data_IF_881197167959
#
_entry.id   IF_881197167959
#
_cell.length_a   1.000
_cell.length_b   1.000
_cell.length_c   1.000
_cell.angle_alpha   90.00
_cell.angle_beta   90.00
_cell.angle_gamma   90.00
#
_symmetry.space_group_name_H-M   'P 1'
#
loop_
_entity.id
_entity.type
_entity.pdbx_description
1 polymer ?
#
# COMPACT_ATOMS: atom_id res chain seq x y z
N UNK A 1 6.04 11.97 -34.95
CA UNK A 1 4.82 12.16 -34.41
C UNK A 1 4.35 12.16 -32.95
N UNK A 2 4.94 12.69 -32.09
CA UNK A 2 4.50 12.82 -30.84
C UNK A 2 2.85 13.44 -30.74
N UNK A 3 1.71 12.25 -29.82
CA UNK A 3 0.38 12.81 -29.83
C UNK A 3 0.26 12.79 -28.46
N UNK A 4 -0.31 13.87 -28.12
CA UNK A 4 -0.42 14.29 -26.61
C UNK A 4 -2.05 14.12 -26.94
N UNK A 5 -2.78 12.91 -25.22
CA UNK A 5 -3.72 13.28 -25.06
C UNK A 5 -3.75 13.74 -23.63
N UNK A 6 -5.02 14.87 -23.75
CA UNK A 6 -5.64 15.53 -22.78
C UNK A 6 -5.79 14.40 -21.41
N UNK A 7 -5.94 14.78 -20.20
CA UNK A 7 -5.99 13.97 -19.15
C UNK A 7 -7.39 14.35 -18.98
N UNK A 8 -8.02 15.46 -19.56
CA UNK A 8 -9.14 15.87 -18.95
C UNK A 8 -10.61 14.94 -19.07
N UNK A 9 -11.54 14.62 -18.28
CA UNK A 9 -12.28 13.85 -18.17
C UNK A 9 -13.69 14.63 -18.09
N UNK A 10 -14.31 15.06 -19.10
CA UNK A 10 -15.27 16.09 -19.46
C UNK A 10 -17.04 15.14 -18.70
N UNK A 11 -16.84 13.89 -18.47
CA UNK A 11 -17.94 13.52 -18.11
C UNK A 11 -17.71 13.21 -16.46
N UNK A 12 -16.83 13.79 -15.85
CA UNK A 12 -16.22 13.29 -14.50
C UNK A 12 -16.35 14.92 -13.71
N UNK A 13 -17.01 15.03 -12.81
CA UNK A 13 -17.32 16.29 -11.70
C UNK A 13 -16.18 15.55 -10.08
N UNK A 14 -15.27 16.54 -10.34
CA UNK A 14 -14.83 16.55 -9.28
C UNK A 14 -15.00 17.42 -8.17
N UNK A 15 -15.32 17.17 -6.77
CA UNK A 15 -15.84 18.27 -5.87
C UNK A 15 -15.37 17.72 -4.49
N UNK A 16 -15.18 18.40 -3.95
CA UNK A 16 -14.46 18.74 -2.45
C UNK A 16 -15.66 19.44 -1.41
N UNK A 17 -15.90 18.44 -0.64
CA UNK A 17 -17.05 19.33 0.50
C UNK A 17 -16.83 19.12 1.79
N UNK A 18 -16.45 20.33 2.07
CA UNK A 18 -16.30 20.58 3.75
C UNK A 18 -17.34 19.97 4.71
N UNK A 19 -17.18 19.17 6.02
CA UNK A 19 -18.21 19.09 6.26
C UNK A 19 -17.29 18.86 7.92
N UNK A 20 -18.60 18.66 8.53
CA UNK A 20 -18.34 17.81 10.41
C UNK A 20 -18.15 16.73 10.76
N UNK A 21 -19.50 16.43 9.76
CA UNK A 21 -19.63 15.13 9.76
C UNK A 21 -19.72 14.52 8.66
N UNK A 22 -18.38 13.82 8.31
CA UNK A 22 -18.19 12.58 7.00
C UNK A 22 -19.51 11.71 6.80
N UNK A 23 -19.66 11.01 7.68
CA UNK A 23 -20.47 9.57 7.50
C UNK A 23 -22.13 10.37 7.47
N UNK A 24 -22.65 11.27 7.76
CA UNK A 24 -23.66 12.03 7.61
C UNK A 24 -24.22 12.51 6.12
N UNK A 25 -22.86 13.37 5.58
CA UNK A 25 -22.35 13.28 4.36
C UNK A 25 -22.24 12.20 3.29
N UNK A 26 -21.89 11.10 4.10
CA UNK A 26 -21.67 10.15 2.48
C UNK A 26 -23.07 9.55 2.85
N UNK A 27 -23.41 9.36 3.47
CA UNK A 27 -25.07 8.83 3.45
C UNK A 27 -26.00 9.75 2.86
N UNK A 28 -25.88 10.73 3.26
CA UNK A 28 -26.43 11.86 2.08
C UNK A 28 -26.08 11.59 0.41
N UNK A 29 -25.06 11.87 -0.04
CA UNK A 29 -24.18 11.71 -1.60
C UNK A 29 -24.60 9.91 -2.19
N UNK A 30 -24.88 9.18 -1.16
CA UNK A 30 -25.13 7.67 -1.95
C UNK A 30 -26.48 7.69 -2.15
N UNK A 31 -27.56 8.21 -1.44
CA UNK A 31 -28.80 8.29 -1.30
C UNK A 31 -29.62 9.09 -2.44
N UNK A 32 -28.57 10.09 -3.16
CA UNK A 32 -28.60 11.42 -4.18
C UNK A 32 -27.94 10.81 -5.37
N UNK A 33 -27.26 10.59 -5.34
CA UNK A 33 -26.16 9.46 -6.60
C UNK A 33 -26.88 8.28 -6.37
N UNK A 34 -27.53 7.71 -7.11
CA UNK A 34 -27.84 6.17 -7.52
C UNK A 34 -26.60 5.55 -8.18
N UNK A 35 -26.16 4.00 -8.02
CA UNK A 35 -25.62 3.56 -8.83
C UNK A 35 -24.43 3.48 -8.02
N UNK A 36 -23.27 2.43 -8.98
CA UNK A 36 -22.14 1.63 -8.65
C UNK A 36 -21.42 2.85 -8.14
N UNK A 37 -20.59 2.51 -7.11
CA UNK A 37 -19.57 3.51 -5.60
C UNK A 37 -18.35 2.71 -5.48
N UNK A 38 -17.50 3.39 -5.50
CA UNK A 38 -16.38 3.08 -4.72
C UNK A 38 -15.85 3.92 -3.42
N UNK A 39 -16.00 3.63 -2.09
CA UNK A 39 -15.41 4.42 -1.23
C UNK A 39 -14.07 4.39 -0.90
N UNK A 40 -12.96 5.02 -0.78
CA UNK A 40 -12.00 4.91 -0.71
C UNK A 40 -11.85 5.54 1.47
N UNK A 41 -10.52 4.86 1.65
CA UNK A 41 -10.78 5.07 3.04
C UNK A 41 -8.81 4.54 3.42
N UNK A 42 -8.45 4.86 4.75
CA UNK A 42 -6.59 4.64 4.39
C UNK A 42 -6.72 3.52 5.31
N UNK A 43 -7.31 3.03 6.42
CA UNK A 43 -6.62 1.60 7.08
C UNK A 43 -7.97 0.36 6.78
N UNK A 44 -7.82 -0.67 7.08
CA UNK A 44 -8.09 -2.02 6.92
C UNK A 44 -9.34 -1.95 8.07
N UNK A 45 -9.66 -1.63 9.06
CA UNK A 45 -10.57 -1.42 10.13
C UNK A 45 -11.87 -0.71 9.51
N UNK A 46 -11.66 0.57 8.75
CA UNK A 46 -12.54 1.24 8.24
C UNK A 46 -13.48 1.01 7.70
N UNK A 47 -12.20 0.09 6.92
CA UNK A 47 -13.02 -0.59 5.33
C UNK A 47 -14.09 -1.13 6.24
N UNK A 48 -14.15 -1.93 7.23
CA UNK A 48 -15.02 -3.24 7.87
C UNK A 48 -16.21 -1.96 8.08
N UNK A 49 -15.86 -1.03 9.64
CA UNK A 49 -16.71 0.02 10.12
C UNK A 49 -17.52 0.93 9.12
N UNK A 50 -17.04 1.08 7.81
CA UNK A 50 -17.67 2.07 6.84
C UNK A 50 -18.98 0.77 6.32
N UNK A 51 -18.52 -0.36 6.04
CA UNK A 51 -19.83 -0.69 5.23
C UNK A 51 -20.52 -1.61 6.18
N UNK A 52 -20.07 -2.14 7.39
CA UNK A 52 -21.33 -2.44 8.70
C UNK A 52 -22.37 -1.14 8.42
N UNK A 53 -21.38 0.26 8.83
CA UNK A 53 -22.67 1.38 8.79
C UNK A 53 -23.67 1.74 7.85
N UNK A 54 -23.06 1.32 6.15
CA UNK A 54 -23.58 1.22 4.98
C UNK A 54 -24.91 0.38 5.43
N UNK A 55 -24.65 -0.92 5.49
CA UNK A 55 -25.61 -2.09 5.53
C UNK A 55 -26.39 -1.92 6.37
N UNK A 56 -26.44 -1.47 7.87
CA UNK A 56 -27.40 -1.06 9.05
C UNK A 56 -27.82 -0.01 8.32
N UNK A 57 -28.16 1.21 7.29
CA UNK A 57 -28.58 1.89 6.56
C UNK A 57 -29.18 1.38 5.11
N UNK A 58 -29.47 -0.12 4.81
CA UNK A 58 -29.62 -0.72 3.57
C UNK A 58 -29.38 -0.49 2.28
N UNK A 59 -28.38 0.07 2.54
CA UNK A 59 -27.51 -0.30 1.22
C UNK A 59 -26.18 -1.04 1.21
N UNK A 60 -26.30 -1.65 0.42
CA UNK A 60 -25.56 -2.92 0.28
C UNK A 60 -24.13 -2.77 -0.33
N UNK A 61 -22.78 -3.39 0.15
CA UNK A 61 -21.53 -2.89 0.36
C UNK A 61 -20.66 -4.21 0.95
N UNK A 62 -19.79 -3.97 0.57
CA UNK A 62 -18.85 -4.57 0.91
C UNK A 62 -17.35 -4.35 1.01
N UNK A 63 -16.07 -4.81 1.18
CA UNK A 63 -14.91 -4.04 1.33
C UNK A 63 -13.71 -4.97 1.06
N UNK A 64 -12.82 -4.27 0.90
CA UNK A 64 -11.66 -4.81 0.10
C UNK A 64 -10.00 -3.80 0.71
N UNK A 65 -9.44 -4.70 1.06
CA UNK A 65 -8.30 -4.59 1.13
C UNK A 65 -7.01 -5.85 1.04
N UNK A 66 -5.70 -5.21 1.03
CA UNK A 66 -4.96 -6.41 0.52
C UNK A 66 -4.36 -7.18 1.48
N UNK A 67 -4.82 -7.25 3.25
CA UNK A 67 -5.14 -8.28 3.74
C UNK A 67 -5.76 -8.94 3.76
N UNK A 68 -6.87 -9.32 2.11
CA UNK A 68 -7.45 -10.26 2.51
C UNK A 68 -7.06 -11.28 1.70
N UNK A 69 -7.54 -12.89 1.81
CA UNK A 69 -7.33 -13.75 1.45
C UNK A 69 -7.94 -13.56 -0.40
N UNK A 70 -6.76 -14.19 -1.05
CA UNK A 70 -6.95 -14.06 -2.93
C UNK A 70 -8.70 -14.02 -3.24
N UNK A 71 -8.97 -15.88 -2.76
CA UNK A 71 -10.51 -15.78 -2.86
C UNK A 71 -11.39 -14.98 -2.45
N UNK A 72 -11.43 -14.38 -1.49
CA UNK A 72 -12.38 -13.34 -0.60
C UNK A 72 -12.24 -12.00 -1.46
N UNK A 73 -10.93 -11.73 -1.93
CA UNK A 73 -11.21 -10.67 -2.80
C UNK A 73 -11.35 -10.65 -4.18
N UNK A 74 -12.10 -11.89 -4.97
CA UNK A 74 -12.09 -12.35 -5.64
C UNK A 74 -13.73 -12.28 -6.00
N UNK A 75 -13.97 -12.95 -4.95
CA UNK A 75 -15.52 -13.37 -4.51
C UNK A 75 -16.28 -11.77 -4.46
N UNK A 76 -15.60 -10.63 -3.66
CA UNK A 76 -16.03 -9.32 -3.15
C UNK A 76 -15.95 -8.61 -4.38
N UNK A 77 -15.01 -8.72 -5.24
CA UNK A 77 -15.27 -7.86 -6.51
C UNK A 77 -16.14 -8.73 -7.82
N UNK A 78 -16.41 -9.54 -7.56
CA UNK A 78 -17.05 -10.26 -8.91
C UNK A 78 -19.10 -10.15 -8.42
N UNK A 79 -19.07 -10.03 -7.30
CA UNK A 79 -20.45 -9.87 -6.20
C UNK A 79 -20.04 -7.84 -6.64
N UNK A 80 -19.31 -7.50 -6.56
CA UNK A 80 -19.47 -5.48 -7.11
C UNK A 80 -19.87 -5.67 -8.62
N UNK A 81 -18.96 -6.16 -9.40
CA UNK A 81 -18.77 -6.33 -10.69
C UNK A 81 -20.26 -6.43 -11.03
N UNK A 82 -20.66 -7.69 -10.72
CA UNK A 82 -22.41 -8.08 -11.07
C UNK A 82 -23.34 -7.02 -10.54
N UNK A 83 -23.23 -6.29 -9.44
CA UNK A 83 -24.14 -5.23 -9.02
C UNK A 83 -24.93 -6.00 -7.95
N UNK A 84 -24.42 -6.97 -7.38
CA UNK A 84 -24.95 -7.47 -6.50
C UNK A 84 -25.05 -6.76 -4.84
N UNK A 85 -23.45 -5.90 -4.97
CA UNK A 85 -22.99 -5.02 -4.29
C UNK A 85 -23.15 -3.90 -5.10
N UNK A 86 -23.61 -2.64 -4.51
CA UNK A 86 -23.53 -1.19 -4.84
C UNK A 86 -22.28 -0.71 -4.51
N UNK A 87 -21.60 -0.67 -3.36
CA UNK A 87 -20.48 0.08 -3.01
C UNK A 87 -19.76 -0.81 -2.51
N UNK A 88 -18.35 -0.78 -3.12
CA UNK A 88 -16.83 -1.12 -2.04
C UNK A 88 -16.63 -0.28 -1.36
N UNK A 89 -16.56 -0.63 -0.69
CA UNK A 89 -15.81 0.43 0.69
C UNK A 89 -14.14 -0.14 0.59
N UNK A 90 -12.81 0.08 0.03
CA UNK A 90 -11.82 0.09 -0.17
C UNK A 90 -10.33 0.73 0.35
N UNK A 91 -9.20 0.42 0.44
CA UNK A 91 -7.92 1.15 0.92
C UNK A 91 -7.33 1.48 -0.90
N UNK A 92 -6.62 1.86 -0.97
CA UNK A 92 -5.67 2.22 -2.36
C UNK A 92 -5.38 0.72 -2.95
N UNK A 93 -5.55 -0.26 -1.55
CA UNK A 93 -5.14 -2.03 -2.51
C UNK A 93 -6.32 -2.01 -4.04
N UNK A 94 -7.51 -1.88 -3.90
CA UNK A 94 -8.46 -1.55 -4.54
C UNK A 94 -8.20 -0.75 -5.92
N UNK A 95 -7.49 -1.45 -6.70
CA UNK A 95 -7.35 -0.64 -8.11
C UNK A 95 -7.02 -1.29 -9.15
N UNK A 96 -6.10 -1.94 -9.18
CA UNK A 96 -4.83 -2.64 -10.44
C UNK A 96 -5.86 -3.77 -10.70
N UNK A 97 -6.42 -3.64 -12.04
CA UNK A 97 -7.25 -4.52 -12.54
C UNK A 97 -8.70 -4.22 -12.90
N UNK A 98 -9.38 -3.39 -11.98
CA UNK A 98 -11.03 -3.16 -11.52
C UNK A 98 -11.09 -2.81 -13.16
N UNK A 99 -12.19 -2.94 -13.72
CA UNK A 99 -12.52 -2.61 -15.14
C UNK A 99 -14.18 -2.23 -15.02
N UNK A 100 -14.82 -1.50 -14.23
CA UNK A 100 -16.39 -1.71 -13.84
C UNK A 100 -16.44 0.23 -14.55
N UNK A 101 -17.26 0.31 -15.60
CA UNK A 101 -17.68 1.09 -16.48
C UNK A 101 -18.77 2.22 -15.85
N UNK A 102 -19.59 1.64 -15.09
CA UNK A 102 -20.56 2.16 -14.65
C UNK A 102 -20.75 2.75 -13.31
N UNK A 103 -19.53 2.87 -12.85
CA UNK A 103 -19.11 3.67 -11.60
C UNK A 103 -19.68 4.58 -11.60
N UNK A 104 -20.76 5.27 -10.56
CA UNK A 104 -21.16 6.83 -10.37
C UNK A 104 -20.48 7.75 -9.67
N UNK A 105 -19.87 6.79 -8.48
CA UNK A 105 -19.04 8.00 -7.96
C UNK A 105 -17.90 7.44 -7.16
N UNK A 106 -16.73 7.91 -6.87
CA UNK A 106 -15.61 7.84 -6.34
C UNK A 106 -16.12 8.42 -4.95
N UNK A 107 -15.78 8.18 -3.87
CA UNK A 107 -15.77 8.98 -2.77
C UNK A 107 -14.43 8.92 -1.50
N UNK A 108 -13.96 10.05 -1.60
CA UNK A 108 -12.41 9.48 -0.29
C UNK A 108 -13.39 10.16 1.02
N UNK A 109 -12.93 9.77 1.72
CA UNK A 109 -13.08 9.73 3.24
C UNK A 109 -11.88 10.23 3.84
N UNK A 110 -10.75 9.80 3.62
CA UNK A 110 -9.35 9.91 3.99
C UNK A 110 -8.98 10.72 2.87
N UNK A 111 -8.16 11.59 2.79
CA UNK A 111 -7.33 12.43 1.79
C UNK A 111 -6.14 11.48 1.48
N UNK A 112 -5.64 11.12 -0.04
CA UNK A 112 -4.67 10.34 -0.90
C UNK A 112 -3.55 11.14 -0.07
N UNK A 113 -2.43 10.91 -0.24
CA UNK A 113 -1.09 11.28 -0.37
C UNK A 113 -0.65 12.35 -1.52
N UNK A 114 -1.37 12.05 -2.43
CA UNK A 114 -1.20 12.82 -3.54
C UNK A 114 -2.22 13.08 -4.56
N UNK A 115 -1.91 14.05 -5.62
CA UNK A 115 -3.01 14.66 -6.14
C UNK A 115 -3.10 13.17 -7.96
N UNK A 116 -1.30 12.39 -8.03
CA UNK A 116 -1.73 11.21 -8.63
C UNK A 116 -2.53 9.94 -7.94
N UNK A 117 -2.32 10.00 -7.03
CA UNK A 117 -3.44 8.94 -6.26
C UNK A 117 -4.66 8.99 -6.48
N UNK A 118 -5.06 10.20 -6.37
CA UNK A 118 -6.35 10.86 -6.44
C UNK A 118 -6.74 10.59 -7.62
N UNK A 119 -6.33 11.14 -8.80
CA UNK A 119 -6.42 11.29 -9.99
C UNK A 119 -6.84 9.77 -10.63
N UNK A 120 -5.79 9.01 -9.96
CA UNK A 120 -6.06 7.10 -10.32
C UNK A 120 -7.36 6.94 -9.92
N UNK A 121 -7.41 7.34 -8.56
CA UNK A 121 -8.38 6.26 -7.86
C UNK A 121 -9.89 7.15 -8.01
N UNK A 122 -9.98 8.44 -8.72
CA UNK A 122 -10.94 9.24 -8.75
C UNK A 122 -11.36 8.63 -10.31
N UNK A 123 -10.74 8.60 -11.07
CA UNK A 123 -10.73 8.32 -12.56
C UNK A 123 -11.34 6.97 -12.90
N UNK A 124 -11.82 6.08 -11.84
CA UNK A 124 -12.34 4.88 -12.17
C UNK A 124 -14.08 5.29 -12.50
N UNK A 125 -14.53 6.35 -11.53
CA UNK A 125 -15.81 6.54 -12.52
C UNK A 125 -16.17 6.80 -13.25
N UNK A 126 -17.23 6.66 -14.39
CA UNK A 126 -17.28 7.26 -15.50
C UNK A 126 -17.07 6.65 -16.57
N UNK A 127 -16.28 5.86 -16.73
CA UNK A 127 -15.70 4.73 -17.30
C UNK A 127 -16.55 4.61 -19.30
N UNK A 128 -17.79 4.31 -18.60
CA UNK A 128 -18.86 4.55 -19.93
C UNK A 128 -19.16 5.97 -20.55
N UNK A 129 -18.45 6.78 -20.45
CA UNK A 129 -18.46 8.13 -20.70
C UNK A 129 -20.06 8.99 -20.35
N UNK A 130 -20.64 8.37 -19.51
CA UNK A 130 -22.02 8.95 -18.68
C UNK A 130 -21.36 9.75 -17.55
N UNK A 131 -22.38 10.96 -17.01
CA UNK A 131 -21.86 11.54 -15.77
C UNK A 131 -21.51 10.90 -14.61
N UNK A 132 -20.38 11.24 -14.22
CA UNK A 132 -20.07 10.46 -12.59
C UNK A 132 -19.16 11.55 -12.12
N UNK A 133 -19.28 11.02 -10.58
CA UNK A 133 -18.68 12.19 -9.64
C UNK A 133 -17.03 11.54 -8.86
N UNK A 134 -16.12 12.29 -8.39
CA UNK A 134 -15.33 12.34 -7.47
C UNK A 134 -15.73 13.25 -6.43
N UNK A 135 -15.90 12.77 -5.56
CA UNK A 135 -16.10 13.48 -4.44
C UNK A 135 -15.17 13.36 -3.14
N UNK A 136 -14.51 14.23 -2.16
CA UNK A 136 -13.86 14.32 -1.54
C UNK A 136 -14.07 14.79 -0.33
N UNK A 137 -14.27 14.04 1.07
CA UNK A 137 -15.07 14.89 2.31
C UNK A 137 -13.99 15.07 3.11
N UNK A 138 -13.69 16.35 3.49
CA UNK A 138 -12.54 16.96 4.00
C UNK A 138 -13.22 17.99 5.54
N UNK A 139 -12.42 17.29 6.09
CA UNK A 139 -12.75 18.36 7.83
C UNK A 139 -11.60 19.07 8.26
N UNK A 140 -11.57 19.91 9.31
CA UNK A 140 -10.19 20.98 9.49
C UNK A 140 -9.72 19.90 9.95
N UNK A 141 -9.45 18.73 10.90
CA UNK A 141 -8.73 17.71 11.31
C UNK A 141 -8.19 16.99 10.25
N UNK A 142 -8.41 16.99 9.07
CA UNK A 142 -7.50 16.39 7.95
C UNK A 142 -6.36 17.14 7.36
N UNK A 143 -6.22 18.35 7.71
CA UNK A 143 -4.90 19.04 7.39
C UNK A 143 -3.82 18.87 8.61
N UNK A 144 -4.23 18.48 9.77
CA UNK A 144 -3.37 18.23 10.75
C UNK A 144 -3.06 16.43 10.47
N UNK A 145 -3.49 15.59 9.88
CA UNK A 145 -3.73 14.21 9.90
C UNK A 145 -2.53 13.96 8.53
N UNK A 146 -2.48 14.88 7.68
CA UNK A 146 -1.77 15.00 6.18
C UNK A 146 -0.53 15.30 7.05
N UNK A 147 -0.17 16.48 7.36
CA UNK A 147 1.06 17.47 8.42
C UNK A 147 1.88 15.80 9.20
N UNK A 148 0.73 15.39 9.97
CA UNK A 148 1.30 13.89 10.69
C UNK A 148 2.19 12.88 9.75
N UNK A 149 1.06 12.46 8.65
CA UNK A 149 2.25 11.08 7.71
C UNK A 149 2.82 11.57 7.70
N UNK A 150 3.52 12.88 7.23
CA UNK A 150 4.87 13.37 6.61
C UNK A 150 6.11 12.60 7.85
N UNK A 151 5.45 13.18 9.23
CA UNK A 151 6.53 12.86 10.47
C UNK A 151 6.42 11.03 10.18
N UNK A 152 5.19 10.78 10.04
CA UNK A 152 4.85 9.30 10.41
C UNK A 152 5.89 8.27 9.75
N UNK A 153 5.52 8.77 7.93
CA UNK A 153 6.75 8.36 7.59
C UNK A 153 8.06 8.74 6.86
N UNK A 154 8.28 9.29 7.19
CA UNK A 154 9.46 10.16 7.32
C UNK A 154 10.29 10.16 8.90
N UNK A 155 10.36 9.40 9.69
CA UNK A 155 10.48 9.94 11.32
C UNK A 155 12.05 10.46 11.17
N UNK A 156 12.32 11.15 11.56
CA UNK A 156 13.87 12.36 12.17
C UNK A 156 14.87 10.40 12.13
N UNK A 157 16.49 11.15 11.28
CA UNK A 157 17.10 10.17 11.55
C UNK A 157 17.84 9.39 12.99
N UNK A 158 17.70 10.14 14.00
CA UNK A 158 17.87 9.99 15.02
C UNK A 158 16.56 8.54 15.38
N UNK A 159 15.61 9.15 15.48
CA UNK A 159 14.82 7.87 15.34
C UNK A 159 15.03 6.43 14.68
N UNK A 160 15.41 7.10 13.05
CA UNK A 160 15.70 5.99 12.65
C UNK A 160 16.72 4.66 13.11
N UNK A 161 18.16 5.63 12.96
CA UNK A 161 19.26 4.96 14.22
C UNK A 161 18.71 4.51 15.63
N UNK A 162 18.06 4.99 15.97
CA UNK A 162 17.65 4.43 17.24
C UNK A 162 16.87 3.17 17.38
N UNK A 163 16.06 3.00 16.09
CA UNK A 163 14.97 1.63 15.84
C UNK A 163 16.17 0.74 15.42
N UNK A 164 17.20 1.07 14.49
CA UNK A 164 18.25 0.09 14.22
C UNK A 164 19.07 -0.61 15.49
N UNK A 165 19.27 0.28 16.19
CA UNK A 165 20.16 -0.14 17.65
C UNK A 165 19.11 -0.68 18.66
N UNK A 166 18.10 -0.39 18.92
CA UNK A 166 17.25 -1.16 19.37
C UNK A 166 16.92 -2.67 18.96
N UNK A 167 16.92 -2.89 17.43
CA UNK A 167 16.43 -4.22 17.26
C UNK A 167 17.95 -4.79 17.51
N UNK A 168 19.08 -4.25 17.49
CA UNK A 168 20.05 -5.17 17.76
C UNK A 168 19.81 -5.37 19.26
N UNK A 169 19.66 -4.86 19.90
CA UNK A 169 19.45 -5.44 21.45
C UNK A 169 18.09 -6.00 21.49
N UNK A 170 17.25 -6.33 20.83
CA UNK A 170 15.70 -6.91 21.02
C UNK A 170 16.28 -8.38 20.43
N UNK A 171 16.99 -8.51 20.16
CA UNK A 171 17.27 -9.86 19.59
C UNK A 171 18.92 -10.29 19.49
N UNK A 172 19.98 -9.31 20.91
CA UNK A 172 20.39 -9.93 21.51
C UNK A 172 21.92 -10.20 20.82
N UNK A 173 22.09 -9.17 19.23
CA UNK A 173 23.04 -9.51 18.33
C UNK A 173 24.47 -8.38 19.23
N UNK A 174 25.74 -9.15 18.53
CA UNK A 174 27.15 -8.74 18.89
C UNK A 174 27.49 -8.08 17.89
N UNK A 175 28.12 -7.29 18.48
CA UNK A 175 29.04 -6.12 16.74
C UNK A 175 29.63 -7.39 15.96
N UNK A 176 29.46 -6.99 14.43
CA UNK A 176 30.38 -8.00 13.84
C UNK A 176 29.49 -9.31 13.38
N UNK A 177 28.26 -9.63 14.16
CA UNK A 177 27.51 -10.36 13.89
C UNK A 177 26.23 -9.99 13.18
N UNK A 178 25.30 -10.96 12.70
CA UNK A 178 23.95 -10.72 12.07
C UNK A 178 24.08 -10.53 10.37
N UNK A 179 25.23 -10.91 10.08
CA UNK A 179 24.98 -10.90 8.02
C UNK A 179 24.39 -12.34 8.02
N UNK A 180 23.07 -12.10 7.20
CA UNK A 180 22.20 -13.30 6.45
C UNK A 180 21.28 -13.72 7.73
N UNK A 181 21.57 -13.47 9.03
CA UNK A 181 20.55 -13.94 10.23
C UNK A 181 19.09 -13.29 9.90
N UNK A 182 18.34 -14.76 9.81
CA UNK A 182 16.86 -14.32 9.44
C UNK A 182 16.15 -14.35 10.90
N UNK A 183 15.58 -13.24 11.30
CA UNK A 183 14.61 -13.36 12.92
C UNK A 183 13.16 -13.06 12.64
N UNK A 184 12.29 -13.82 13.15
CA UNK A 184 11.25 -13.22 13.17
C UNK A 184 11.15 -12.10 14.32
N UNK A 185 9.91 -11.14 13.65
CA UNK A 185 9.50 -9.88 14.05
C UNK A 185 7.97 -9.45 14.60
N UNK A 186 7.88 -9.28 15.46
CA UNK A 186 6.80 -8.73 16.21
C UNK A 186 6.89 -6.96 16.34
N UNK A 187 5.95 -6.71 15.50
CA UNK A 187 6.13 -4.83 15.43
C UNK A 187 5.43 -4.75 17.07
N UNK A 188 4.27 -5.07 17.17
CA UNK A 188 3.31 -4.61 18.33
C UNK A 188 4.34 -5.13 19.60
N UNK A 189 5.47 -6.12 19.81
CA UNK A 189 5.73 -6.44 21.05
C UNK A 189 7.17 -5.48 20.73
N UNK A 190 8.18 -5.64 19.71
CA UNK A 190 8.89 -4.16 20.09
C UNK A 190 8.39 -2.92 20.35
N UNK A 191 7.66 -2.42 19.76
CA UNK A 191 7.14 -1.19 20.26
C UNK A 191 6.66 -1.18 21.78
N UNK A 192 6.19 -2.24 22.19
CA UNK A 192 5.85 -2.50 23.68
C UNK A 192 6.92 -1.92 24.54
N UNK A 193 7.94 -2.93 23.91
CA UNK A 193 9.26 -2.93 25.07
C UNK A 193 9.53 -2.13 24.76
N UNK A 194 9.81 -0.77 23.71
CA UNK A 194 10.21 0.34 23.61
C UNK A 194 10.08 1.37 23.49
N UNK A 195 8.59 1.07 23.99
CA UNK A 195 7.71 2.75 24.14
C UNK A 195 7.75 3.11 23.04
N UNK A 196 8.12 2.50 21.48
CA UNK A 196 7.48 3.38 20.48
C UNK A 196 5.94 3.07 20.10
N UNK A 197 6.14 4.30 18.93
CA UNK A 197 4.45 3.70 17.90
C UNK A 197 4.62 2.87 16.67
N UNK A 198 3.70 2.00 16.51
CA UNK A 198 3.72 0.69 15.14
C UNK A 198 4.08 1.55 14.11
N UNK A 199 3.54 2.54 13.85
CA UNK A 199 3.48 3.20 12.07
C UNK A 199 5.23 3.95 12.13
N UNK A 200 5.49 4.98 12.87
CA UNK A 200 6.90 5.59 12.42
C UNK A 200 8.25 4.29 12.89
N UNK A 201 7.80 3.38 13.91
CA UNK A 201 9.33 1.80 13.47
C UNK A 201 8.70 1.92 12.40
N UNK A 202 7.48 0.86 11.68
CA UNK A 202 7.63 0.40 10.09
C UNK A 202 7.73 1.12 9.51
N UNK A 203 8.16 2.12 8.96
CA UNK A 203 8.87 3.10 8.54
C UNK A 203 9.88 3.13 8.63
N UNK A 204 10.72 3.24 10.04
CA UNK A 204 11.63 3.11 9.92
C UNK A 204 12.49 2.07 9.44
N UNK A 205 11.77 0.89 9.49
CA UNK A 205 12.35 -0.41 9.02
C UNK A 205 12.28 -0.45 7.59
N UNK A 206 11.16 -0.01 6.77
CA UNK A 206 11.38 0.20 5.23
C UNK A 206 12.44 0.76 5.10
N UNK A 207 12.74 2.19 5.75
CA UNK A 207 14.04 3.57 5.13
C UNK A 207 15.15 2.56 5.44
N UNK A 208 15.45 1.66 6.71
CA UNK A 208 16.87 0.74 6.93
C UNK A 208 16.66 -0.40 5.77
N UNK A 209 15.70 -1.07 5.22
CA UNK A 209 15.72 -1.92 4.25
C UNK A 209 16.01 -1.34 2.81
N UNK A 210 15.91 0.07 2.42
CA UNK A 210 16.16 1.19 1.23
C UNK A 210 17.64 1.17 1.64
N UNK A 211 17.73 1.79 2.59
CA UNK A 211 19.65 1.78 2.88
C UNK A 211 20.35 0.96 3.00
N UNK A 212 19.78 -0.54 2.49
CA UNK A 212 20.54 -1.85 2.75
C UNK A 212 21.06 -2.33 3.90
N UNK A 213 20.35 -2.10 4.85
CA UNK A 213 21.00 -2.54 6.35
C UNK A 213 20.11 -3.84 6.56
N UNK A 214 18.88 -3.92 6.19
CA UNK A 214 18.33 -5.42 6.72
C UNK A 214 17.19 -5.53 5.36
N UNK A 215 16.79 -6.19 5.49
CA UNK A 215 15.32 -6.85 4.58
C UNK A 215 14.30 -7.04 5.50
N UNK A 216 12.83 -6.05 5.54
CA UNK A 216 11.73 -6.07 6.08
C UNK A 216 10.73 -6.56 5.41
N UNK A 217 10.22 -7.57 5.74
CA UNK A 217 9.20 -7.73 5.30
C UNK A 217 7.84 -7.79 6.15
N UNK A 218 7.01 -7.37 5.96
CA UNK A 218 5.52 -7.04 6.77
C UNK A 218 4.50 -8.29 5.89
N UNK A 219 3.55 -8.55 6.93
CA UNK A 219 2.61 -9.51 7.17
C UNK A 219 1.90 -10.04 5.37
N UNK A 220 2.38 -9.86 4.31
CA UNK A 220 1.73 -9.91 3.27
C UNK A 220 2.38 -11.27 2.13
N UNK A 221 1.84 -12.53 2.32
CA UNK A 221 2.59 -13.16 1.46
C UNK A 221 3.91 -13.91 1.20
N UNK A 222 4.69 -13.76 1.91
CA UNK A 222 6.35 -14.13 1.72
C UNK A 222 6.06 -15.65 1.40
N UNK A 223 6.28 -15.62 0.20
CA UNK A 223 6.39 -17.30 -0.64
C UNK A 223 7.71 -17.54 0.38
N UNK A 224 8.08 -19.18 0.41
CA UNK A 224 9.27 -19.57 0.95
C UNK A 224 10.39 -19.34 -0.09
N UNK A 225 11.69 -19.17 1.00
CA UNK A 225 12.85 -18.60 -0.16
C UNK A 225 13.91 -19.48 0.25
N UNK A 226 15.03 -19.90 -0.12
CA UNK A 226 15.85 -20.56 0.21
C UNK A 226 17.52 -20.38 -0.33
N UNK A 227 18.42 -20.27 0.36
CA UNK A 227 19.35 -20.34 0.29
C UNK A 227 20.37 -21.59 0.12
N UNK A 228 21.35 -21.60 -0.43
CA UNK A 228 22.47 -22.67 -0.20
C UNK A 228 23.70 -21.87 0.11
N UNK A 229 23.52 -22.00 1.38
CA UNK A 229 25.05 -22.12 2.52
C UNK A 229 26.59 -22.29 1.87
N UNK A 230 26.07 -23.60 1.76
CA UNK A 230 27.26 -24.17 0.79
C UNK A 230 27.69 -24.42 -0.19
N UNK A 231 28.95 -24.29 -1.00
CA UNK A 231 29.42 -24.01 -2.18
C UNK A 231 28.93 -25.42 -3.41
N UNK A 232 28.75 -25.36 -4.14
CA UNK A 232 28.29 -26.22 -5.29
C UNK A 232 28.94 -27.59 -5.41
N UNK A 233 30.01 -27.36 -4.88
CA UNK A 233 31.39 -28.74 -4.73
C UNK A 233 31.19 -29.33 -4.13
N UNK A 234 30.68 -28.88 -2.51
CA UNK A 234 30.64 -29.31 -1.23
C UNK A 234 29.38 -30.20 -1.41
N UNK A 235 28.65 -30.18 -2.56
CA UNK A 235 26.63 -31.26 -2.22
C UNK A 235 27.12 -32.50 -2.31
N UNK A 236 28.28 -33.12 -2.51
CA UNK A 236 28.46 -34.46 -2.03
C UNK A 236 28.11 -34.95 -0.72
N UNK A 237 28.09 -33.73 0.14
CA UNK A 237 27.56 -34.04 1.76
C UNK A 237 26.15 -34.58 2.22
N UNK A 238 25.55 -34.27 0.83
CA UNK A 238 24.21 -34.05 1.00
C UNK A 238 23.69 -35.73 1.02
N UNK A 239 24.75 -36.85 0.29
CA UNK A 239 24.49 -38.16 -0.15
C UNK A 239 24.27 -38.80 1.49
N UNK A 240 24.77 -38.11 2.54
CA UNK A 240 24.32 -38.42 4.17
C UNK A 240 23.36 -38.25 4.47
N UNK A 241 22.26 -37.47 3.55
CA UNK A 241 21.15 -36.93 4.52
C UNK A 241 19.85 -38.37 3.94
N UNK A 242 19.98 -39.09 3.39
CA UNK A 242 18.83 -40.24 2.65
C UNK A 242 19.09 -39.83 1.32
N UNK A 243 17.75 -40.50 0.48
CA UNK A 243 17.30 -40.58 -1.03
C UNK A 243 16.47 -39.18 -0.75
N UNK A 244 15.34 -39.28 0.10
CA UNK A 244 14.43 -37.61 -0.42
C UNK A 244 14.71 -36.63 -0.01
N UNK A 245 16.13 -36.39 0.83
CA UNK A 245 16.43 -35.32 1.03
C UNK A 245 17.35 -34.48 -0.61
N UNK A 246 18.14 -35.72 -0.79
CA UNK A 246 19.04 -35.50 -2.32
C UNK A 246 18.50 -35.65 -3.00
N UNK A 247 16.49 -36.32 -3.47
CA UNK A 247 15.91 -35.95 -4.10
C UNK A 247 15.33 -34.50 -4.37
N UNK A 248 14.85 -34.16 -3.24
CA UNK A 248 14.41 -32.81 -3.07
C UNK A 248 15.34 -31.67 -3.99
N UNK A 249 16.85 -31.68 -2.90
CA UNK A 249 17.72 -31.14 -3.80
C UNK A 249 18.32 -30.78 -5.20
N UNK A 250 17.89 -31.92 -5.44
CA UNK A 250 18.22 -31.86 -6.95
C UNK A 250 16.84 -31.26 -7.77
N UNK A 251 15.69 -31.66 -7.52
CA UNK A 251 14.68 -31.04 -7.69
C UNK A 251 14.28 -29.19 -7.78
N UNK A 252 15.16 -28.81 -6.12
CA UNK A 252 15.30 -27.21 -5.98
C UNK A 252 16.36 -26.90 -6.98
N UNK A 253 17.56 -27.32 -7.01
CA UNK A 253 18.29 -26.89 -8.16
C UNK A 253 17.98 -27.22 -9.38
N UNK A 254 17.13 -28.12 -10.27
CA UNK A 254 16.20 -27.67 -11.76
C UNK A 254 15.68 -26.81 -11.79
N UNK A 255 14.88 -26.46 -10.66
CA UNK A 255 13.67 -25.70 -10.67
C UNK A 255 13.71 -24.25 -10.62
N UNK A 256 15.13 -23.74 -9.60
CA UNK A 256 15.08 -22.58 -9.22
C UNK A 256 16.85 -21.51 -9.55
N UNK A 257 17.07 -20.92 -10.22
CA UNK A 257 18.32 -20.86 -10.58
C UNK A 257 18.68 -19.55 -9.40
N UNK A 258 20.03 -19.00 -9.28
CA UNK A 258 20.36 -18.27 -8.57
C UNK A 258 20.79 -18.67 -7.24
N UNK A 259 20.24 -19.66 -6.60
CA UNK A 259 20.14 -20.48 -5.24
C UNK A 259 21.17 -20.54 -4.58
N UNK A 260 22.15 -20.12 -5.01
CA UNK A 260 24.14 -20.11 -4.12
C UNK A 260 24.22 -18.71 -4.20
N UNK A 261 23.45 -17.97 -4.77
CA UNK A 261 24.04 -16.35 -4.64
C UNK A 261 22.91 -15.60 -4.24
N UNK A 262 21.69 -15.92 -4.07
CA UNK A 262 21.08 -15.13 -3.39
C UNK A 262 19.77 -15.84 -2.74
N UNK A 263 18.29 -15.18 -2.27
CA UNK A 263 17.58 -16.48 -1.42
C UNK A 263 16.95 -16.46 -2.67
N UNK A 264 16.26 -17.78 -3.30
CA UNK A 264 15.17 -17.83 -4.61
C UNK A 264 14.02 -18.13 -3.95
N UNK A 265 12.77 -17.88 -4.30
CA UNK A 265 11.22 -17.80 -4.03
C UNK A 265 11.36 -19.66 -4.79
N UNK A 266 11.00 -20.16 -3.77
CA UNK A 266 10.31 -21.86 -3.88
C UNK A 266 8.86 -21.75 -3.65
N UNK A 267 8.41 -23.04 -4.13
CA UNK A 267 6.90 -23.64 -3.47
C UNK A 267 6.68 -24.74 -3.85
N UNK A 268 6.76 -25.04 -1.81
CA UNK A 268 6.76 -26.59 -1.34
C UNK A 268 5.38 -27.04 -2.39
N UNK A 269 4.11 -26.33 -2.80
CA UNK A 269 3.08 -27.48 -3.40
C UNK A 269 4.04 -27.69 -4.92
N UNK A 270 4.65 -27.20 -5.62
CA UNK A 270 5.14 -27.06 -6.73
C UNK A 270 5.84 -28.40 -6.76
N UNK A 271 7.12 -28.50 -5.76
CA UNK A 271 8.02 -29.45 -4.93
C UNK A 271 7.29 -30.64 -4.40
N UNK A 272 6.39 -30.47 -3.90
CA UNK A 272 5.86 -32.14 -3.51
C UNK A 272 4.92 -32.46 -4.83
N UNK A 273 4.72 -31.74 -6.02
CA UNK A 273 4.18 -32.54 -7.11
C UNK A 273 5.25 -32.86 -8.22
N UNK A 274 6.52 -32.74 -7.72
CA UNK A 274 7.64 -33.05 -8.66
C UNK A 274 8.23 -34.19 -8.16
N UNK A 275 8.11 -34.06 -6.89
CA UNK A 275 9.05 -34.93 -5.85
C UNK A 275 8.36 -36.36 -5.60
N UNK A 276 7.11 -35.86 -5.45
CA UNK A 276 5.74 -36.91 -4.80
C UNK A 276 6.31 -36.85 -3.28
N UNK A 277 7.05 -35.97 -2.24
CA UNK A 277 6.83 -35.86 -1.15
C UNK A 277 4.99 -35.02 -0.65
N UNK A 278 5.19 -35.10 0.11
CA UNK A 278 4.17 -34.35 1.32
C UNK A 278 4.90 -32.98 1.69
N UNK A 279 4.24 -32.21 1.45
CA UNK A 279 4.67 -30.41 2.27
C UNK A 279 4.98 -30.78 3.26
N UNK A 280 4.68 -31.61 4.32
CA UNK A 280 5.43 -31.75 5.42
C UNK A 280 6.58 -32.69 5.52
N UNK A 281 6.51 -33.01 5.14
CA UNK A 281 8.05 -33.76 4.36
C UNK A 281 9.04 -32.85 4.11
N UNK A 282 8.59 -32.51 2.54
CA UNK A 282 9.35 -31.48 2.27
C UNK A 282 9.48 -30.19 3.00
N UNK A 283 9.28 -29.68 4.16
CA UNK A 283 9.69 -28.50 5.43
C UNK A 283 10.13 -29.37 6.38
N UNK A 284 9.91 -30.76 6.47
CA UNK A 284 10.82 -31.00 7.55
C UNK A 284 12.60 -31.32 7.03
N UNK A 285 12.52 -31.86 5.74
CA UNK A 285 13.75 -32.05 4.97
C UNK A 285 14.67 -30.42 5.04
N UNK A 286 13.68 -28.97 4.27
CA UNK A 286 14.60 -28.48 4.55
C UNK A 286 14.82 -27.34 5.84
N UNK A 287 14.08 -27.75 6.98
CA UNK A 287 14.18 -27.01 8.15
C UNK A 287 16.03 -28.05 8.95
N UNK A 288 16.22 -29.54 8.47
CA UNK A 288 17.41 -30.42 9.11
C UNK A 288 18.54 -29.63 7.96
N UNK A 289 17.96 -29.26 6.96
CA UNK A 289 19.26 -28.69 6.02
C UNK A 289 19.51 -27.56 6.74
N UNK A 290 18.72 -26.65 7.16
CA UNK A 290 19.02 -25.62 7.34
C UNK A 290 19.86 -25.55 8.88
N UNK A 291 19.74 -26.35 9.78
CA UNK A 291 20.10 -26.64 10.70
C UNK A 291 21.49 -27.20 10.70
N UNK A 292 21.47 -27.71 9.88
CA UNK A 292 23.13 -28.16 9.46
C UNK A 292 23.51 -27.41 8.59
N UNK A 293 23.02 -26.14 8.37
CA UNK A 293 24.12 -25.49 7.74
C UNK A 293 24.17 -25.49 5.81
N UNK A 294 23.47 -26.21 5.77
CA UNK A 294 23.24 -26.60 4.20
C UNK A 294 22.75 -25.58 3.43
N UNK A 295 21.42 -25.29 3.82
CA UNK A 295 20.36 -24.29 3.39
C UNK A 295 20.27 -23.26 4.53
N UNK A 296 20.24 -22.20 3.73
CA UNK A 296 18.92 -21.48 5.08
C UNK A 296 17.45 -20.79 4.06
N UNK A 297 16.60 -21.74 4.48
CA UNK A 297 15.38 -22.11 4.21
C UNK A 297 14.23 -21.13 5.54
N UNK A 298 13.60 -20.24 4.56
CA UNK A 298 12.59 -19.31 5.03
C UNK A 298 11.42 -19.95 4.68
N UNK A 299 10.93 -20.73 5.62
CA UNK A 299 9.03 -21.15 5.02
C UNK A 299 8.05 -20.07 5.16
N UNK A 300 7.31 -20.31 4.11
CA UNK A 300 5.97 -19.56 4.23
C UNK A 300 5.40 -19.35 5.09
N UNK A 301 5.64 -18.03 6.00
CA UNK A 301 4.71 -17.85 7.58
C UNK A 301 3.51 -16.40 6.59
N UNK A 302 3.09 -16.26 7.81
CA UNK A 302 2.02 -15.09 8.12
C UNK A 302 2.61 -14.31 8.57
N UNK A 303 3.69 -14.41 9.84
CA UNK A 303 4.51 -13.66 10.54
C UNK A 303 5.47 -12.56 9.70
N UNK A 304 5.81 -11.25 9.94
CA UNK A 304 7.13 -10.72 9.88
C UNK A 304 8.06 -10.81 10.10
N UNK A 305 8.92 -10.42 9.07
CA UNK A 305 10.78 -11.15 9.24
C UNK A 305 11.84 -10.35 9.12
N UNK A 306 12.32 -9.86 9.80
CA UNK A 306 13.91 -9.36 8.99
C UNK A 306 15.16 -10.15 9.28
N UNK A 307 15.79 -9.83 8.04
CA UNK A 307 16.87 -10.30 7.56
C UNK A 307 17.80 -9.67 7.28
N UNK A 308 18.77 -9.57 8.01
CA UNK A 308 20.20 -8.95 8.18
C UNK A 308 20.91 -8.70 6.92
N UNK A 309 20.90 -7.92 6.34
CA UNK A 309 21.57 -7.94 4.92
C UNK A 309 23.09 -7.25 5.46
N UNK A 310 23.68 -6.70 6.45
CA UNK A 310 24.93 -6.65 6.49
C UNK A 310 25.15 -7.01 8.26
N UNK A 311 26.50 -6.85 8.63
CA UNK A 311 27.12 -7.04 9.80
C UNK A 311 26.38 -6.31 10.39
N UNK A 312 26.54 -6.17 12.07
CA UNK A 312 25.95 -5.22 13.49
C UNK A 312 27.11 -4.34 12.99
N UNK A 313 26.75 -2.94 13.28
CA UNK A 313 27.64 -1.88 13.08
C UNK A 313 27.27 -0.82 14.03
N UNK A 314 28.25 -0.12 14.59
CA UNK A 314 28.12 0.82 15.44
C UNK A 314 27.35 2.08 14.57
N UNK A 315 26.68 2.50 15.28
CA UNK A 315 25.57 3.74 14.47
C UNK A 315 26.54 4.87 14.14
N UNK A 316 27.50 5.55 14.59
CA UNK A 316 28.61 6.65 13.87
C UNK A 316 29.04 5.99 12.49
N UNK A 317 28.66 4.73 12.02
CA UNK A 317 29.26 4.14 10.67
C UNK A 317 27.55 3.45 9.90
N UNK A 318 26.56 4.00 10.37
CA UNK A 318 24.84 3.57 9.95
C UNK A 318 25.01 5.02 9.10
N UNK A 319 24.96 4.74 8.00
CA UNK A 319 24.40 5.99 7.07
C UNK A 319 23.39 5.62 5.86
N UNK A 320 22.33 6.57 6.37
CA UNK A 320 21.27 6.70 5.59
C UNK A 320 21.27 7.50 4.32
N UNK A 321 21.53 7.40 2.94
CA UNK A 321 21.49 8.04 1.76
C UNK A 321 20.58 9.06 1.93
N UNK A 322 21.29 10.40 1.29
CA UNK A 322 20.12 11.42 0.98
C UNK A 322 19.34 11.40 -0.09
N UNK A 323 19.36 10.41 -1.21
CA UNK A 323 18.54 9.30 -1.85
C UNK A 323 17.43 8.80 -1.57
N UNK A 324 17.75 8.18 -0.26
CA UNK A 324 16.73 7.13 0.34
C UNK A 324 15.59 8.23 1.44
N UNK A 325 16.29 8.86 2.22
CA UNK A 325 15.82 9.98 3.26
C UNK A 325 15.80 11.36 2.64
N UNK A 326 15.96 12.09 2.25
CA UNK A 326 16.01 13.64 2.29
C UNK A 326 14.97 13.65 0.72
N UNK A 327 15.81 13.23 -0.21
CA UNK A 327 14.95 13.50 -1.42
C UNK A 327 13.64 12.88 -1.21
N UNK A 328 13.23 11.41 -0.53
CA UNK A 328 11.99 10.99 -0.85
C UNK A 328 11.18 11.59 0.09
N UNK A 329 12.04 12.24 1.01
CA UNK A 329 10.71 12.93 1.87
C UNK A 329 10.69 14.50 1.65
N UNK A 330 11.55 14.90 0.83
CA UNK A 330 11.23 16.46 -0.42
C UNK A 330 9.92 15.95 -0.64
N UNK A 331 10.05 15.09 -1.55
CA UNK A 331 9.27 14.52 -3.33
C UNK A 331 7.97 14.40 -1.81
N UNK A 332 7.73 13.82 -1.25
CA UNK A 332 6.69 13.33 -0.11
C UNK A 332 5.62 14.62 0.42
N UNK A 333 6.75 15.69 0.81
CA UNK A 333 6.23 16.55 1.28
C UNK A 333 5.05 17.79 0.41
N UNK A 334 6.31 17.64 -1.16
CA UNK A 334 5.57 18.35 -1.84
C UNK A 334 4.44 17.89 -2.27
N UNK A 335 4.20 16.71 -2.52
CA UNK A 335 2.78 15.71 -3.23
C UNK A 335 1.62 16.29 -1.88
N UNK A 336 1.82 15.92 -0.84
CA UNK A 336 0.54 16.20 0.45
C UNK A 336 0.69 18.01 0.41
N UNK A 337 1.70 18.89 0.14
CA UNK A 337 1.58 20.32 -0.14
C UNK A 337 0.33 20.28 -1.41
N UNK A 338 0.76 19.84 -2.20
CA UNK A 338 -0.10 19.46 -3.74
C UNK A 338 -1.83 19.43 -3.07
N UNK A 339 -1.43 18.28 -2.54
CA UNK A 339 -2.64 17.72 -2.37
C UNK A 339 -3.71 18.80 -1.31
N UNK A 340 -3.23 19.37 -0.23
CA UNK A 340 -3.69 19.98 0.77
C UNK A 340 -4.44 21.20 -0.05
N UNK A 341 -3.10 21.88 -0.91
CA UNK A 341 -3.30 22.84 -1.80
C UNK A 341 -4.56 22.99 -2.34
N UNK A 342 -4.80 21.43 -3.59
CA UNK A 342 -6.24 21.37 -3.92
C UNK A 342 -7.17 21.34 -2.64
N UNK A 343 -7.15 20.67 -2.10
CA UNK A 343 -8.61 20.54 -1.06
C UNK A 343 -9.03 21.87 -0.36
N UNK A 344 -8.17 22.73 -0.34
CA UNK A 344 -8.25 24.17 0.48
C UNK A 344 -8.53 25.00 -0.60
N UNK A 345 -8.37 25.13 -1.93
CA UNK A 345 -8.97 25.75 -3.23
C UNK A 345 -10.55 26.59 -3.13
N UNK A 346 -10.69 27.60 -3.17
CA UNK A 346 -11.81 27.78 -3.31
C UNK A 346 -12.23 28.90 -4.34
N UNK A 347 -10.86 28.82 -5.65
CA UNK A 347 -10.96 30.19 -6.56
C UNK A 347 -10.68 29.39 -7.76
N UNK A 348 -10.24 28.45 -7.90
CA UNK A 348 -9.23 27.48 -8.95
C UNK A 348 -10.13 26.52 -9.24
N UNK A 349 -10.80 26.27 -10.42
CA UNK A 349 -11.44 24.85 -11.05
C UNK A 349 -10.48 24.11 -10.34
N UNK A 350 -10.88 22.82 -9.97
CA UNK A 350 -10.64 21.47 -9.34
C UNK A 350 -9.58 20.43 -11.15
N UNK A 351 -10.69 20.23 -11.94
CA UNK A 351 -10.03 20.22 -13.11
C UNK A 351 -8.52 21.06 -13.41
N UNK A 352 -8.75 22.29 -13.66
CA UNK A 352 -7.43 23.19 -14.27
C UNK A 352 -6.71 22.59 -13.31
N UNK A 353 -6.52 22.41 -11.90
CA UNK A 353 -5.91 22.46 -10.73
C UNK A 353 -5.19 20.70 -11.11
N UNK A 354 -5.78 19.54 -11.24
CA UNK A 354 -5.35 18.48 -11.51
C UNK A 354 -4.70 18.60 -12.86
N UNK A 355 -5.25 19.13 -14.08
CA UNK A 355 -4.52 19.50 -15.14
C UNK A 355 -3.00 20.07 -15.48
N UNK A 356 -3.05 20.79 -14.41
CA UNK A 356 -1.85 21.86 -14.34
C UNK A 356 -0.38 20.99 -13.61
N UNK A 357 -1.09 20.08 -12.54
CA UNK A 357 -0.40 19.46 -11.77
C UNK A 357 0.91 18.75 -12.38
N UNK A 358 -0.11 17.77 -13.72
CA UNK A 358 0.53 17.06 -14.60
C UNK A 358 1.38 17.72 -15.70
N UNK A 359 1.03 18.91 -15.73
CA UNK A 359 1.82 19.87 -16.97
C UNK A 359 0.92 20.07 -18.08
N UNK A 360 -0.51 19.48 -17.56
CA UNK A 360 -1.19 20.19 -18.80
C UNK A 360 -1.26 21.85 -18.70
N UNK A 361 -1.24 22.63 -19.91
CA UNK A 361 -2.01 24.03 -19.60
C UNK A 361 -3.16 23.93 -20.29
N UNK A 362 -4.46 24.08 -19.39
CA UNK A 362 -5.52 24.34 -19.27
C UNK A 362 -6.12 25.17 -19.23
N UNK A 363 -6.39 26.20 -19.59
CA UNK A 363 -7.25 27.50 -19.18
C UNK A 363 -8.46 28.00 -18.66
N UNK A 364 -9.41 27.10 -19.59
CA UNK A 364 -10.37 26.44 -19.33
C UNK A 364 -11.41 25.76 -17.94
N UNK A 365 -12.24 26.06 -17.55
CA UNK A 365 -12.68 26.16 -16.00
C UNK A 365 -13.95 25.14 -17.03
N UNK A 366 -14.02 23.76 -15.70
CA UNK A 366 -14.73 22.54 -16.29
C UNK A 366 -16.32 23.25 -16.39
N UNK A 367 -16.82 23.71 -15.47
CA UNK A 367 -17.84 24.34 -14.95
C UNK A 367 -19.24 23.32 -14.51
N UNK A 368 -18.46 22.52 -13.90
CA UNK A 368 -18.90 21.05 -13.08
C UNK A 368 -18.52 20.71 -12.11
N UNK A 369 -17.52 21.24 -11.46
CA UNK A 369 -16.83 21.26 -9.74
C UNK A 369 -17.53 22.31 -9.00
N UNK A 370 -17.16 21.90 -7.75
CA UNK A 370 -17.66 22.68 -6.85
C UNK A 370 -17.55 24.17 -6.83
N UNK A 371 -16.08 24.30 -7.11
CA UNK A 371 -15.96 25.76 -7.44
C UNK A 371 -16.68 26.31 -8.65
N UNK A 372 -16.52 25.68 -9.97
CA UNK A 372 -17.22 26.03 -11.06
C UNK A 372 -18.97 26.55 -10.75
N UNK A 373 -19.67 25.98 -9.64
CA UNK A 373 -20.72 26.00 -9.44
C UNK A 373 -20.86 26.74 -8.39
N UNK A 374 -20.28 27.43 -7.87
CA UNK A 374 -20.32 28.48 -6.73
C UNK A 374 -20.28 29.79 -7.33
N UNK A 375 -19.35 30.13 -8.12
CA UNK A 375 -19.21 31.28 -8.82
C UNK A 375 -20.32 30.97 -9.30
N UNK A 376 -21.07 30.57 -10.67
CA UNK A 376 -22.10 30.36 -11.26
C UNK A 376 -23.21 31.35 -10.00
N UNK A 377 -23.07 30.61 -9.02
CA UNK A 377 -24.38 30.98 -8.29
C UNK A 377 -24.12 32.33 -7.27
N UNK A 378 -23.09 32.38 -7.48
CA UNK A 378 -22.80 34.16 -6.91
C UNK A 378 -23.10 35.10 -8.15
N UNK A 379 -22.72 34.32 -9.16
CA UNK A 379 -22.86 35.05 -10.23
C UNK A 379 -24.45 36.18 -10.93
N UNK A 380 -25.19 34.59 -10.49
CA UNK A 380 -26.77 34.90 -10.75
C UNK A 380 -27.51 35.50 -9.78
N UNK A 381 -26.48 35.86 -8.45
CA UNK A 381 -27.35 36.79 -7.48
C UNK A 381 -27.00 37.93 -7.19
N UNK A 382 -25.58 38.88 -7.82
CA UNK A 382 -25.26 39.68 -7.99
C UNK A 382 -25.99 40.52 -9.39
N UNK A 383 -26.09 39.29 -10.24
CA UNK A 383 -27.20 39.98 -11.78
C UNK A 383 -28.95 40.26 -11.29
N UNK A 384 -29.07 39.76 -10.42
CA UNK A 384 -30.58 39.67 -9.75
C UNK A 384 -30.44 41.29 -9.05
N UNK A 385 -29.84 41.73 -8.55
CA UNK A 385 -29.49 42.92 -7.57
C UNK A 385 -28.89 44.28 -8.33
N UNK A 386 -28.47 43.97 -9.67
CA UNK A 386 -28.47 44.77 -10.36
C UNK A 386 -30.28 45.46 -11.25
N UNK A 387 -30.56 44.38 -11.18
CA UNK A 387 -32.06 45.08 -11.95
C UNK A 387 -33.35 45.38 -10.82
N UNK A 388 -33.23 45.43 -9.84
CA UNK A 388 -33.87 46.37 -8.80
C UNK A 388 -33.35 47.50 -7.83
#
# INVERSE_FOLDING_TARGET
NVFRMSFERKNLAYMVRQTDNKTQELLHILRKVPGSAIIYVRNRRRTKEITELLVNEDITADFYHAGLDNAVKDLRQKRWQSGEVRVMVATNAFGMGIDKPDVRIVLHLDLPDSPEAYFQEAGRAGRDGKKAYAVILYTKTDRTTLHRRVVDTFPDKEYILNVYEHLQYYYQMAMGDGFQCVREFNLEEFCRKFKYFPVPVDSALKILTQAGYLEYTDEQDNASRILFTIRRDELYKLREMGTEAEALIQMILRSYTGVFTDYAYISEATLSVRTGLTREQIYNILVTLTKRRIVDYIPHKKTPYIIYTRERQELRFVHIPPAVYEERKARYEARIKAMEEYVISENVCRSRMLLRYFGEKNEHNCGQCDVCLSHRATDTLTGKSLEE
#
